data_IF_390161687857
#
_entry.id   IF_390161687857
#
_cell.length_a   1.000
_cell.length_b   1.000
_cell.length_c   1.000
_cell.angle_alpha   90.00
_cell.angle_beta   90.00
_cell.angle_gamma   90.00
#
_symmetry.space_group_name_H-M   'P 1'
#
loop_
_entity.id
_entity.type
_entity.pdbx_description
1 polymer ?
#
# COMPACT_ATOMS: atom_id res chain seq x y z
N UNK A 1 -2.77 -29.57 -37.49
CA UNK A 1 -4.51 -29.15 -37.29
C UNK A 1 -3.81 -29.12 -35.40
N UNK A 2 -3.24 -30.20 -35.02
CA UNK A 2 -3.03 -30.02 -33.36
C UNK A 2 -2.22 -29.19 -32.54
N UNK A 3 -1.13 -28.67 -32.72
CA UNK A 3 -0.03 -27.97 -33.03
C UNK A 3 -0.45 -26.33 -33.13
N UNK A 4 -0.74 -26.21 -34.39
CA UNK A 4 -1.28 -24.71 -34.70
C UNK A 4 -2.41 -24.12 -33.78
N UNK A 5 -3.35 -25.16 -33.41
CA UNK A 5 -4.40 -24.63 -32.36
C UNK A 5 -3.67 -24.06 -30.77
N UNK A 6 -2.57 -24.91 -30.32
CA UNK A 6 -2.26 -24.36 -29.21
C UNK A 6 -1.33 -23.54 -29.08
N UNK A 7 -0.49 -23.15 -30.44
CA UNK A 7 0.01 -21.78 -30.75
C UNK A 7 -1.52 -20.47 -30.74
N UNK A 8 -2.07 -21.16 -31.09
CA UNK A 8 -3.09 -20.54 -31.19
C UNK A 8 -3.84 -19.48 -29.92
N UNK A 9 -4.09 -20.71 -29.28
CA UNK A 9 -4.65 -20.14 -27.67
C UNK A 9 -3.46 -19.25 -26.87
N UNK A 10 -2.11 -19.77 -27.01
CA UNK A 10 -0.85 -19.27 -26.52
C UNK A 10 -1.02 -17.83 -27.00
N UNK A 11 -1.09 -17.44 -28.09
CA UNK A 11 -0.89 -16.17 -28.70
C UNK A 11 -2.44 -15.06 -28.70
N UNK A 12 -3.57 -15.85 -28.05
CA UNK A 12 -4.76 -15.37 -27.36
C UNK A 12 -4.51 -14.89 -26.11
N UNK A 13 -4.21 -15.92 -25.27
CA UNK A 13 -3.83 -15.34 -23.86
C UNK A 13 -2.55 -14.28 -23.75
N UNK A 14 -1.98 -14.15 -24.63
CA UNK A 14 -0.73 -12.79 -24.33
C UNK A 14 -1.72 -11.01 -25.08
N UNK A 15 -2.81 -11.26 -25.62
CA UNK A 15 -3.50 -10.25 -26.03
C UNK A 15 -4.74 -10.04 -25.16
N UNK A 16 -5.01 -10.77 -23.93
CA UNK A 16 -5.80 -10.53 -22.82
C UNK A 16 -5.26 -10.08 -22.07
N UNK A 17 -3.92 -10.16 -21.53
CA UNK A 17 -3.08 -9.79 -20.94
C UNK A 17 -2.62 -8.03 -20.50
N UNK A 18 -3.58 -7.22 -21.38
CA UNK A 18 -3.16 -6.23 -21.84
C UNK A 18 -4.62 -5.39 -21.00
N UNK A 19 -4.90 -5.42 -19.97
CA UNK A 19 -5.18 -3.91 -19.16
C UNK A 19 -4.38 -3.22 -19.51
N UNK A 20 -4.25 -2.47 -20.23
CA UNK A 20 -3.54 -0.99 -20.49
C UNK A 20 -4.13 -0.31 -19.04
N UNK A 21 -2.36 0.54 -18.48
CA UNK A 21 -2.64 1.70 -17.22
C UNK A 21 -4.02 2.18 -17.30
N UNK A 22 -4.84 2.28 -16.10
CA UNK A 22 -5.34 2.74 -15.80
C UNK A 22 -5.29 4.19 -16.07
N UNK A 23 -5.31 5.22 -16.48
CA UNK A 23 -4.79 7.21 -16.06
C UNK A 23 -5.48 7.61 -15.05
N UNK A 24 -4.91 7.11 -14.18
CA UNK A 24 -4.39 7.95 -12.85
C UNK A 24 -3.80 9.07 -13.14
N UNK A 25 -4.61 9.82 -11.94
CA UNK A 25 -4.13 11.61 -11.70
C UNK A 25 -3.23 11.84 -10.44
N UNK A 26 -1.83 10.95 -10.54
CA UNK A 26 -0.83 11.28 -9.97
C UNK A 26 0.30 12.28 -10.28
N UNK A 27 -0.77 13.82 -9.98
CA UNK A 27 0.78 15.15 -10.73
C UNK A 27 1.31 15.50 -9.57
N UNK A 28 1.15 15.24 -8.33
CA UNK A 28 1.87 16.03 -7.56
C UNK A 28 2.80 15.45 -6.73
N UNK A 29 3.93 15.35 -6.40
CA UNK A 29 4.63 14.31 -5.44
C UNK A 29 4.25 14.27 -4.40
N UNK A 30 3.96 13.11 -4.27
CA UNK A 30 3.16 12.15 -3.05
C UNK A 30 3.41 10.86 -2.55
N UNK A 31 3.67 10.64 -1.42
CA UNK A 31 4.34 9.33 -1.11
C UNK A 31 2.67 8.60 -1.77
N UNK A 32 3.53 7.35 -2.09
CA UNK A 32 2.64 5.93 -1.80
C UNK A 32 2.11 5.46 -0.59
N UNK A 33 2.45 5.81 0.24
CA UNK A 33 2.08 5.62 1.81
C UNK A 33 1.25 6.72 2.49
N UNK A 34 0.42 7.67 1.83
CA UNK A 34 0.05 8.79 2.44
C UNK A 34 0.68 9.90 3.15
N UNK A 35 0.11 10.76 3.71
CA UNK A 35 1.30 12.01 4.14
C UNK A 35 1.26 11.99 5.64
N UNK A 36 2.49 12.38 5.58
CA UNK A 36 3.20 11.95 6.73
C UNK A 36 2.52 12.59 8.03
N UNK A 37 1.55 13.69 7.83
CA UNK A 37 0.79 14.00 9.56
C UNK A 37 -0.51 13.20 9.25
N UNK A 38 -0.93 12.26 8.43
CA UNK A 38 -1.93 11.90 8.71
C UNK A 38 -1.94 10.79 9.23
N UNK A 39 -0.44 9.86 9.01
CA UNK A 39 0.52 8.75 9.65
C UNK A 39 0.94 9.00 10.79
N UNK A 40 1.41 9.90 11.02
CA UNK A 40 1.91 9.86 12.35
C UNK A 40 0.28 10.01 13.72
N UNK A 41 -0.79 11.08 13.04
CA UNK A 41 -1.63 10.97 13.51
C UNK A 41 -2.30 9.60 14.16
N UNK A 42 -2.24 8.53 12.75
CA UNK A 42 -2.78 7.10 13.26
C UNK A 42 -1.97 6.25 13.90
N UNK A 43 -1.00 6.63 13.82
CA UNK A 43 0.35 5.54 14.78
C UNK A 43 0.27 6.08 16.03
N UNK A 44 -0.27 7.41 16.26
CA UNK A 44 -0.45 7.01 17.97
C UNK A 44 -2.38 6.58 18.08
N UNK A 45 -3.29 6.26 17.26
CA UNK A 45 -4.47 6.02 17.95
C UNK A 45 -3.78 4.57 17.99
N UNK A 46 -3.61 3.84 17.01
CA UNK A 46 -3.50 2.42 17.44
C UNK A 46 -2.53 2.07 18.51
N UNK A 47 -1.25 3.06 18.96
CA UNK A 47 -0.51 2.75 19.84
C UNK A 47 -1.07 2.72 21.47
N UNK A 48 -2.23 3.79 21.31
CA UNK A 48 -3.03 4.11 22.51
C UNK A 48 -4.10 3.04 22.17
N UNK A 49 -4.90 2.87 21.33
CA UNK A 49 -6.05 1.48 21.06
C UNK A 49 -5.05 0.14 21.92
N UNK A 50 -3.61 -0.10 21.19
CA UNK A 50 -2.99 -1.22 22.12
C UNK A 50 -1.83 -0.97 23.84
N UNK A 51 -2.09 0.21 24.18
CA UNK A 51 -1.93 0.69 25.22
C UNK A 51 -3.02 0.37 26.61
N UNK A 52 -2.53 -0.64 27.23
CA UNK A 52 -3.45 -1.15 28.51
C UNK A 52 -3.59 -0.35 29.85
N UNK A 53 -3.21 0.54 29.53
CA UNK A 53 -2.69 1.77 30.58
C UNK A 53 -3.75 3.38 30.46
N UNK A 54 -4.61 3.70 30.88
CA UNK A 54 -5.12 4.95 30.40
C UNK A 54 -4.33 6.36 30.85
N UNK A 55 -3.00 5.91 30.45
CA UNK A 55 -1.77 6.92 30.46
C UNK A 55 -1.75 7.51 29.46
N UNK A 56 -2.65 8.60 28.92
CA UNK A 56 -2.49 9.08 28.17
C UNK A 56 -1.30 9.35 27.04
N UNK A 57 -0.03 9.09 27.53
CA UNK A 57 1.24 9.02 26.77
C UNK A 57 1.70 8.37 25.99
N UNK A 58 1.62 8.71 24.31
CA UNK A 58 2.09 8.08 23.43
C UNK A 58 3.81 8.21 23.36
N UNK A 59 4.68 7.18 23.45
CA UNK A 59 5.97 7.77 23.22
C UNK A 59 6.12 8.59 22.11
N UNK A 60 7.02 9.97 22.07
CA UNK A 60 7.77 10.17 20.97
C UNK A 60 8.51 9.65 20.29
N UNK A 61 8.31 9.02 19.08
CA UNK A 61 9.05 8.41 18.20
C UNK A 61 9.34 9.01 16.97
N UNK A 62 10.73 8.95 16.57
CA UNK A 62 11.37 9.17 15.38
C UNK A 62 10.96 9.36 14.20
N UNK A 63 11.03 9.75 13.19
CA UNK A 63 10.54 9.85 11.96
C UNK A 63 11.08 8.21 11.35
N UNK A 64 12.15 8.05 11.71
CA UNK A 64 12.66 6.03 11.18
C UNK A 64 11.94 5.31 12.05
N UNK A 65 11.63 5.78 13.42
CA UNK A 65 10.72 4.38 14.05
C UNK A 65 9.32 4.78 13.56
N UNK A 66 8.55 5.81 12.85
CA UNK A 66 7.35 5.67 12.26
C UNK A 66 7.23 4.72 11.17
N UNK A 67 8.49 5.58 10.03
CA UNK A 67 8.69 4.56 8.91
C UNK A 67 8.27 3.13 9.22
N UNK A 68 9.01 2.58 10.12
CA UNK A 68 9.73 1.58 10.84
C UNK A 68 8.33 0.57 11.06
N UNK A 69 7.29 1.53 12.02
CA UNK A 69 6.06 0.74 12.75
C UNK A 69 5.12 0.75 11.24
N UNK A 70 4.94 1.93 10.76
CA UNK A 70 4.41 1.67 9.17
C UNK A 70 4.24 0.48 8.91
N UNK A 71 5.33 0.03 8.38
CA UNK A 71 5.67 -1.40 7.59
C UNK A 71 5.44 -2.52 8.82
N UNK A 72 5.99 -2.32 10.32
CA UNK A 72 5.70 -3.66 10.76
C UNK A 72 3.84 -3.93 11.12
N UNK A 73 3.09 -2.76 11.36
CA UNK A 73 1.66 -3.20 11.91
C UNK A 73 0.95 -3.63 10.64
N UNK A 74 1.58 -3.51 9.22
CA UNK A 74 0.72 -3.81 8.04
C UNK A 74 1.27 -5.32 7.27
N UNK A 75 2.59 -5.56 8.05
CA UNK A 75 3.25 -7.10 7.63
C UNK A 75 2.08 -8.14 9.23
N UNK A 76 1.37 -8.29 8.53
CA UNK A 76 0.53 -8.99 9.46
C UNK A 76 1.16 -10.93 9.67
N UNK A 77 1.36 -11.47 8.19
CA UNK A 77 2.09 -12.62 9.05
C UNK A 77 3.55 -12.64 9.00
N UNK A 78 4.13 -11.45 9.55
CA UNK A 78 5.25 -11.27 9.88
C UNK A 78 5.83 -12.11 8.96
N UNK A 79 6.50 -11.85 7.64
CA UNK A 79 7.22 -12.55 6.77
C UNK A 79 8.27 -11.28 6.27
N UNK A 80 8.32 -9.91 6.99
CA UNK A 80 9.21 -9.20 6.26
C UNK A 80 8.90 -8.16 5.01
N UNK A 81 7.79 -9.05 4.64
CA UNK A 81 7.14 -7.93 3.68
C UNK A 81 5.66 -8.03 3.98
N UNK A 82 5.19 -6.79 2.14
CA UNK A 82 4.05 -6.83 2.46
C UNK A 82 3.29 -6.89 1.09
N UNK A 83 2.60 -7.47 1.04
CA UNK A 83 1.90 -8.43 -0.27
C UNK A 83 0.59 -7.40 -0.41
N UNK A 84 -0.11 -7.84 -1.55
CA UNK A 84 -0.76 -6.51 -2.55
C UNK A 84 -2.88 -6.63 -1.29
N UNK A 85 -2.44 -7.75 -0.73
CA UNK A 85 -3.37 -7.98 0.22
C UNK A 85 -3.45 -7.30 1.73
N UNK A 86 -1.68 -6.96 2.41
CA UNK A 86 -1.68 -6.31 3.43
C UNK A 86 -1.50 -5.19 2.52
N UNK A 87 -1.09 -4.03 1.80
CA UNK A 87 -1.16 -2.89 1.18
C UNK A 87 -2.96 -2.87 1.00
N UNK A 88 -3.51 -3.61 0.53
CA UNK A 88 -4.84 -2.91 0.04
C UNK A 88 -5.72 -2.52 1.66
N UNK A 89 -5.16 -3.47 2.78
CA UNK A 89 -5.60 -3.33 4.37
C UNK A 89 -5.06 -2.50 4.26
N UNK A 90 -3.85 -2.05 4.37
CA UNK A 90 -3.13 -0.37 4.62
C UNK A 90 -4.08 0.62 4.07
N UNK A 91 -4.47 0.91 3.33
CA UNK A 91 -5.20 2.08 2.42
C UNK A 91 -6.54 2.07 3.42
N UNK A 92 -6.97 1.06 3.27
CA UNK A 92 -8.67 0.99 3.94
C UNK A 92 -8.37 1.40 5.55
N UNK A 93 -7.41 1.06 5.94
CA UNK A 93 -7.79 1.46 8.06
C UNK A 93 -7.53 2.77 7.68
N UNK A 94 -6.21 3.27 6.87
CA UNK A 94 -6.44 5.11 7.22
C UNK A 94 -7.81 5.47 6.80
N UNK A 95 -8.57 5.31 5.51
CA UNK A 95 -9.98 5.81 5.43
C UNK A 95 -10.74 5.76 6.23
N UNK A 96 -11.09 4.68 7.58
CA UNK A 96 -12.11 4.51 8.28
C UNK A 96 -11.73 5.42 9.57
N UNK A 97 -10.88 6.58 9.81
CA UNK A 97 -10.90 7.29 10.87
C UNK A 97 -11.23 9.00 10.28
N UNK A 98 -11.95 8.73 9.20
CA UNK A 98 -12.39 10.43 8.19
C UNK A 98 -14.26 10.04 8.59
N UNK A 99 -14.54 10.75 9.65
CA UNK A 99 -15.73 11.03 9.72
C UNK A 99 -15.91 11.78 8.31
N UNK A 100 -16.13 10.77 7.02
CA UNK A 100 -16.69 12.08 6.04
C UNK A 100 -18.16 11.51 5.77
N UNK A 101 -18.64 12.46 5.61
CA UNK A 101 -20.55 11.97 5.43
C UNK A 101 -20.54 11.25 4.43
N UNK A 102 -21.55 10.21 4.17
CA UNK A 102 -22.03 9.11 3.39
C UNK A 102 -21.50 9.14 1.94
N UNK A 103 -20.51 9.99 0.93
CA UNK A 103 -20.33 9.96 0.12
C UNK A 103 -18.74 10.28 -0.48
N UNK A 104 -17.61 9.80 0.42
CA UNK A 104 -16.32 9.74 0.15
C UNK A 104 -16.00 8.64 1.14
N UNK A 105 -16.31 7.30 0.66
CA UNK A 105 -16.00 6.09 0.71
C UNK A 105 -15.24 5.85 -0.08
N UNK A 106 -13.70 5.22 0.06
CA UNK A 106 -12.54 4.70 -0.96
C UNK A 106 -13.30 3.93 -1.65
N UNK A 107 -13.79 3.61 -3.13
CA UNK A 107 -14.14 2.46 -4.30
C UNK A 107 -13.13 1.49 -3.73
N UNK A 108 -13.49 0.15 -3.87
CA UNK A 108 -12.74 -1.49 -3.83
C UNK A 108 -11.77 -1.14 -5.34
N UNK A 109 -11.98 -0.25 -6.46
CA UNK A 109 -11.52 -0.16 -7.43
C UNK A 109 -10.25 1.03 -7.56
N UNK A 110 -10.66 1.96 -6.70
CA UNK A 110 -9.79 2.67 -6.27
C UNK A 110 -8.51 2.51 -5.49
N UNK A 111 -8.95 1.40 -4.43
CA UNK A 111 -7.73 1.08 -3.76
C UNK A 111 -6.74 0.13 -4.31
N UNK A 112 -7.67 -0.56 -5.47
CA UNK A 112 -7.29 -1.44 -6.30
C UNK A 112 -5.91 -0.54 -7.19
N UNK A 113 -6.60 0.53 -7.67
CA UNK A 113 -5.58 1.35 -7.82
C UNK A 113 -4.10 1.65 -8.01
N UNK A 114 -4.77 1.75 -6.42
CA UNK A 114 -3.48 2.72 -5.67
C UNK A 114 -2.70 1.21 -5.20
N UNK A 115 -2.70 -0.47 -4.92
CA UNK A 115 -2.23 -1.04 -4.48
C UNK A 115 -0.94 -1.22 -5.98
N UNK A 116 -1.83 -1.60 -7.07
CA UNK A 116 -1.04 -1.61 -8.48
C UNK A 116 -0.23 -0.68 -8.86
N UNK A 117 -0.34 0.59 -8.26
CA UNK A 117 0.79 2.13 -8.40
C UNK A 117 1.93 1.69 -7.55
N UNK A 118 1.71 1.11 -6.27
CA UNK A 118 2.77 0.92 -5.28
C UNK A 118 3.28 -0.04 -6.05
N UNK A 119 3.38 -1.28 -6.23
CA UNK A 119 3.70 -2.28 -6.56
C UNK A 119 4.43 -2.48 -8.12
N UNK A 120 3.83 -1.26 -9.24
CA UNK A 120 4.59 -1.15 -10.47
C UNK A 120 5.66 0.37 -10.05
N UNK A 121 5.79 0.76 -8.82
CA UNK A 121 6.74 1.99 -8.73
C UNK A 121 7.57 1.53 -7.74
N UNK A 122 7.92 0.95 -6.46
CA UNK A 122 8.23 0.09 -5.17
C UNK A 122 9.19 -1.30 -5.56
N UNK A 123 8.26 -2.32 -5.91
CA UNK A 123 8.75 -3.43 -6.01
C UNK A 123 9.97 -3.80 -7.34
N UNK A 124 10.91 -3.30 -6.94
CA UNK A 124 11.78 -3.30 -8.15
C UNK A 124 12.37 -4.51 -8.71
N UNK A 125 11.84 -5.71 -7.92
CA UNK A 125 12.83 -7.04 -8.27
C UNK A 125 11.60 -7.80 -9.14
N UNK A 126 10.17 -7.73 -8.63
CA UNK A 126 9.23 -7.80 -9.63
C UNK A 126 8.78 -9.18 -9.19
N UNK A 127 9.05 -9.31 -7.46
CA UNK A 127 7.96 -10.67 -7.51
C UNK A 127 6.94 -10.50 -6.59
N UNK A 128 6.03 -9.47 -6.57
CA UNK A 128 5.05 -8.97 -6.22
C UNK A 128 4.73 -8.41 -4.84
N UNK A 129 6.23 -8.42 -4.00
CA UNK A 129 6.34 -8.13 -2.97
C UNK A 129 7.08 -6.94 -2.56
N UNK A 130 6.41 -6.34 -1.06
CA UNK A 130 7.58 -5.20 -1.07
C UNK A 130 8.47 -5.52 -0.06
N UNK A 131 9.36 -5.36 -0.31
CA UNK A 131 10.52 -5.36 1.20
C UNK A 131 10.91 -4.70 2.15
N UNK A 132 11.25 -4.48 2.95
CA UNK A 132 11.78 -3.51 3.93
C UNK A 132 12.25 -2.61 2.96
N UNK A 133 13.19 -2.96 2.16
CA UNK A 133 14.60 -2.20 1.81
C UNK A 133 13.70 -1.58 0.20
N UNK A 134 12.87 -1.93 -0.41
CA UNK A 134 11.91 -1.14 -1.37
C UNK A 134 11.11 -0.12 -0.95
N UNK A 135 10.71 -0.70 0.51
CA UNK A 135 9.90 0.88 1.51
C UNK A 135 10.58 1.50 1.45
N UNK A 136 11.61 1.32 2.51
CA UNK A 136 12.44 2.73 2.93
C UNK A 136 13.07 3.37 2.04
N UNK A 137 13.11 2.85 0.55
CA UNK A 137 13.74 3.73 -0.90
C UNK A 137 12.42 4.30 -1.09
N UNK A 138 11.01 4.00 -1.21
CA UNK A 138 10.12 4.52 -1.86
C UNK A 138 10.05 6.23 -0.89
N UNK A 139 10.11 6.12 0.60
CA UNK A 139 10.14 6.79 1.59
C UNK A 139 11.36 8.06 1.79
N UNK A 140 12.80 7.90 0.45
CA UNK A 140 13.59 8.61 0.96
C UNK A 140 13.01 9.50 -0.32
N UNK A 141 12.56 8.94 -1.78
CA UNK A 141 12.99 10.00 -2.59
C UNK A 141 11.20 11.01 -2.82
N UNK A 142 10.65 11.10 -1.87
CA UNK A 142 10.04 12.09 -1.14
C UNK A 142 10.28 13.58 -0.73
N UNK A 143 11.71 13.70 -0.56
CA UNK A 143 11.93 14.93 0.30
C UNK A 143 12.65 15.74 -1.16
#
# INVERSE_FOLDING_TARGET
>A
MRTTLVLAILSLMIAIAHAGPGTHRYKEPHSNYGDEKKNKHHIQEHMKAMSKDDDDTVPELSEQDMIYYLFVIHDTNGDGYLDGHELRAAFTDFDEDEQHGEDQDITLQEVTDMVDHVLMEDDKNGDGLISWSEYLESQLYHE
#
